data_IF_011527581748
#
_entry.id   IF_011527581748
#
_cell.length_a   1.000
_cell.length_b   1.000
_cell.length_c   1.000
_cell.angle_alpha   90.00
_cell.angle_beta   90.00
_cell.angle_gamma   90.00
#
_symmetry.space_group_name_H-M   'P 1'
#
loop_
_entity.id
_entity.type
_entity.pdbx_description
1 polymer ?
#
# COMPACT_ATOMS: atom_id res chain seq x y z
N UNK A 1 -24.48 25.59 -5.82
CA UNK A 1 -22.97 25.57 -6.74
C UNK A 1 -22.19 24.13 -6.95
N UNK A 2 -22.12 23.73 -8.69
CA UNK A 2 -22.19 22.22 -8.68
C UNK A 2 -20.58 21.52 -7.80
N UNK A 3 -20.78 20.71 -7.51
CA UNK A 3 -20.09 19.58 -7.61
C UNK A 3 -19.11 18.79 -8.58
N UNK A 4 -18.09 19.77 -8.79
CA UNK A 4 -17.15 19.28 -10.21
C UNK A 4 -16.38 18.00 -10.34
N UNK A 5 -17.15 16.79 -10.70
CA UNK A 5 -16.70 15.94 -10.98
C UNK A 5 -15.55 15.64 -11.81
N UNK A 6 -14.59 15.77 -11.36
CA UNK A 6 -12.92 15.52 -11.71
C UNK A 6 -12.98 14.27 -11.85
N UNK A 7 -13.65 13.32 -13.25
CA UNK A 7 -13.12 12.36 -13.28
C UNK A 7 -11.71 12.07 -13.68
N UNK A 8 -11.18 11.41 -12.19
CA UNK A 8 -10.01 10.89 -11.78
C UNK A 8 -9.27 10.24 -13.53
N UNK A 9 -8.36 10.85 -14.35
CA UNK A 9 -7.96 10.02 -15.14
C UNK A 9 -6.67 9.27 -14.65
N UNK A 10 -6.68 8.20 -14.55
CA UNK A 10 -5.64 7.00 -14.28
C UNK A 10 -4.85 7.40 -15.19
N UNK A 11 -3.10 7.37 -15.85
CA UNK A 11 -2.84 7.75 -16.88
C UNK A 11 -1.90 6.15 -17.00
N UNK A 12 -3.09 5.52 -17.20
CA UNK A 12 -2.32 4.38 -17.83
C UNK A 12 -3.49 3.97 -19.68
N UNK A 13 -2.80 4.34 -20.14
CA UNK A 13 -3.58 4.22 -21.54
C UNK A 13 -3.71 2.45 -21.74
N UNK A 14 -4.16 1.81 -20.65
CA UNK A 14 -4.68 0.25 -21.53
C UNK A 14 -5.47 -0.26 -22.76
N UNK A 15 -5.12 -0.35 -23.79
CA UNK A 15 -5.72 -0.66 -25.22
C UNK A 15 -7.03 -1.44 -24.98
N UNK A 16 -7.97 -0.68 -25.05
CA UNK A 16 -9.32 -1.00 -24.58
C UNK A 16 -9.93 -2.51 -24.97
N UNK A 17 -8.91 -3.31 -25.09
CA UNK A 17 -9.23 -5.12 -25.91
C UNK A 17 -7.92 -5.81 -24.19
N UNK A 18 -7.28 -5.12 -24.01
CA UNK A 18 -6.43 -5.10 -22.89
C UNK A 18 -6.29 -5.02 -21.40
N UNK A 19 -7.66 -4.50 -21.26
CA UNK A 19 -7.62 -4.21 -19.41
C UNK A 19 -8.41 -4.80 -18.69
N UNK A 20 -9.26 -5.86 -19.33
CA UNK A 20 -9.83 -6.95 -18.79
C UNK A 20 -9.37 -7.53 -17.68
N UNK A 21 -8.03 -7.97 -17.97
CA UNK A 21 -6.93 -8.41 -16.59
C UNK A 21 -7.21 -8.12 -15.44
N UNK A 22 -7.24 -6.48 -15.69
CA UNK A 22 -6.59 -5.38 -14.45
C UNK A 22 -8.46 -5.59 -13.62
N UNK A 23 -9.21 -5.79 -14.55
CA UNK A 23 -10.99 -5.71 -13.87
C UNK A 23 -10.33 -7.14 -12.66
N UNK A 24 -10.34 -8.01 -13.48
CA UNK A 24 -10.56 -9.91 -12.76
C UNK A 24 -9.68 -9.61 -11.69
N UNK A 25 -7.99 -8.92 -12.32
CA UNK A 25 -7.15 -9.07 -10.31
C UNK A 25 -7.29 -8.10 -9.76
N UNK A 26 -8.38 -7.10 -10.10
CA UNK A 26 -8.77 -5.95 -8.65
C UNK A 26 -10.36 -6.59 -7.90
N UNK A 27 -10.61 -7.41 -8.41
CA UNK A 27 -11.56 -8.39 -8.08
C UNK A 27 -11.25 -9.52 -7.56
N UNK A 28 -10.03 -10.17 -6.97
CA UNK A 28 -9.23 -10.55 -6.68
C UNK A 28 -9.62 -12.16 -7.18
N UNK A 29 -9.95 -12.36 -9.07
CA UNK A 29 -9.75 -13.13 -9.77
C UNK A 29 -8.36 -14.04 -9.75
N UNK A 30 -8.05 -15.53 -9.68
CA UNK A 30 -6.79 -16.35 -9.60
C UNK A 30 -6.22 -15.50 -11.55
N UNK A 31 -4.87 -15.42 -11.21
CA UNK A 31 -4.54 -15.44 -12.59
C UNK A 31 -5.19 -16.72 -13.70
N UNK A 32 -5.05 -18.21 -13.48
CA UNK A 32 -6.14 -18.69 -14.21
C UNK A 32 -7.01 -18.86 -14.62
N UNK A 33 -7.95 -18.13 -13.70
CA UNK A 33 -9.27 -17.77 -14.46
C UNK A 33 -9.17 -16.41 -15.23
N UNK A 34 -8.47 -15.45 -14.89
CA UNK A 34 -8.62 -14.56 -16.00
C UNK A 34 -7.79 -15.29 -17.03
N UNK A 35 -7.21 -16.08 -17.37
CA UNK A 35 -6.33 -16.60 -18.59
C UNK A 35 -8.03 -17.09 -19.21
N UNK A 36 -8.26 -18.08 -18.26
CA UNK A 36 -9.82 -18.72 -18.91
C UNK A 36 -10.63 -17.63 -19.38
N UNK A 37 -10.97 -16.93 -18.71
CA UNK A 37 -12.30 -15.91 -18.69
C UNK A 37 -11.69 -14.49 -20.16
N UNK A 38 -10.73 -14.37 -20.27
CA UNK A 38 -10.05 -13.65 -21.22
C UNK A 38 -9.28 -14.17 -22.26
N UNK A 39 -9.27 -15.40 -22.55
CA UNK A 39 -7.90 -15.89 -23.18
C UNK A 39 -6.84 -15.50 -23.67
N UNK A 40 -6.28 -14.20 -22.73
CA UNK A 40 -5.12 -13.88 -22.39
C UNK A 40 -4.31 -14.78 -21.41
N UNK A 41 -3.10 -15.47 -22.17
CA UNK A 41 -2.27 -16.59 -21.63
C UNK A 41 -1.47 -15.49 -20.60
N UNK A 42 -1.50 -16.65 -19.18
CA UNK A 42 -1.11 -16.44 -17.98
C UNK A 42 -0.06 -15.60 -17.85
N UNK A 43 0.78 -15.74 -19.13
CA UNK A 43 2.57 -15.47 -18.41
C UNK A 43 2.12 -13.63 -19.23
N UNK A 44 1.67 -13.40 -20.18
CA UNK A 44 1.44 -12.15 -20.66
C UNK A 44 0.35 -11.17 -19.53
N UNK A 45 -0.70 -12.09 -18.96
CA UNK A 45 -0.99 -11.22 -17.69
C UNK A 45 0.21 -10.88 -16.70
N UNK A 46 0.90 -11.85 -16.36
CA UNK A 46 1.89 -11.74 -14.81
C UNK A 46 2.98 -10.47 -15.47
N UNK A 47 3.38 -10.81 -17.04
CA UNK A 47 4.62 -9.69 -17.48
C UNK A 47 3.80 -8.31 -17.64
N UNK A 48 2.82 -8.24 -17.12
CA UNK A 48 1.83 -6.85 -17.50
C UNK A 48 1.69 -6.26 -16.07
N UNK A 49 1.42 -7.18 -15.17
CA UNK A 49 1.42 -7.16 -13.74
C UNK A 49 2.50 -6.00 -13.00
N UNK A 50 3.67 -6.42 -12.97
CA UNK A 50 4.76 -5.77 -12.91
C UNK A 50 4.84 -4.41 -13.13
N UNK A 51 4.88 -3.51 -14.22
CA UNK A 51 4.40 -2.50 -14.73
C UNK A 51 3.21 -1.96 -14.39
N UNK A 52 2.10 -2.60 -14.09
CA UNK A 52 1.08 -2.08 -13.85
C UNK A 52 1.36 -1.39 -12.18
N UNK A 53 1.89 -2.74 -11.23
CA UNK A 53 2.25 -2.33 -10.12
C UNK A 53 3.08 -1.21 -9.50
N UNK A 54 4.18 -0.96 -10.48
CA UNK A 54 4.91 0.09 -10.87
C UNK A 54 4.40 1.42 -10.67
N UNK A 55 3.52 1.49 -11.20
CA UNK A 55 2.59 2.43 -11.95
C UNK A 55 1.68 2.88 -10.34
N UNK A 56 1.23 1.69 -9.71
CA UNK A 56 0.39 2.23 -8.95
C UNK A 56 1.10 2.51 -7.66
N UNK A 57 2.24 1.95 -7.87
CA UNK A 57 3.19 2.39 -6.41
C UNK A 57 3.26 4.15 -6.32
N UNK A 58 3.36 4.53 -7.42
CA UNK A 58 3.61 5.97 -7.77
C UNK A 58 2.82 6.91 -7.33
N UNK A 59 1.65 6.48 -7.73
CA UNK A 59 0.06 7.27 -7.69
C UNK A 59 0.17 7.98 -6.07
N UNK A 60 0.64 7.27 -4.99
CA UNK A 60 0.09 7.95 -3.45
C UNK A 60 1.15 9.16 -3.57
N UNK A 61 2.20 9.03 -3.65
CA UNK A 61 3.27 9.99 -3.95
C UNK A 61 2.87 10.83 -4.45
N UNK A 62 2.08 10.99 -5.31
CA UNK A 62 2.05 12.05 -6.46
C UNK A 62 0.61 13.08 -5.69
N UNK A 63 -0.35 12.29 -5.32
CA UNK A 63 -1.79 12.50 -5.49
C UNK A 63 -2.12 12.92 -3.92
N UNK A 64 -1.96 12.11 -3.18
CA UNK A 64 -1.98 12.58 -1.67
C UNK A 64 -0.97 13.14 -0.89
N UNK A 65 -1.42 14.16 -1.38
CA UNK A 65 0.05 15.78 -0.24
C UNK A 65 -1.38 16.71 -0.24
N UNK A 66 -1.30 17.31 0.80
CA UNK A 66 -1.74 18.39 1.59
C UNK A 66 -2.91 18.03 2.03
N UNK A 67 -3.01 16.92 2.84
CA UNK A 67 -4.16 15.99 3.39
C UNK A 67 -4.51 16.57 4.60
N UNK A 68 -5.72 16.98 5.33
CA UNK A 68 -6.29 17.73 6.56
C UNK A 68 -6.77 16.66 6.94
N UNK A 69 -6.12 15.15 7.29
CA UNK A 69 -6.79 14.11 8.13
C UNK A 69 -6.51 14.70 9.63
N UNK A 70 -7.79 14.41 10.18
CA UNK A 70 -7.29 14.45 12.09
C UNK A 70 -7.40 13.60 12.78
N UNK A 71 -7.82 12.32 12.14
CA UNK A 71 -7.49 10.82 12.85
C UNK A 71 -6.86 9.87 11.94
N UNK A 72 -5.71 9.27 11.96
CA UNK A 72 -5.09 8.44 11.50
C UNK A 72 -4.84 7.11 12.30
N UNK A 73 -5.33 5.60 11.70
CA UNK A 73 -5.30 4.67 12.22
C UNK A 73 -4.15 3.85 11.57
N UNK A 74 -3.02 3.46 11.92
CA UNK A 74 -1.81 2.89 11.49
C UNK A 74 -1.71 0.93 11.77
N UNK A 75 -2.22 0.68 10.67
CA UNK A 75 -2.28 -1.01 11.05
C UNK A 75 -1.16 -1.71 9.78
N UNK A 76 -1.17 -2.86 10.22
CA UNK A 76 -0.63 -4.06 9.31
C UNK A 76 -1.04 -4.93 9.45
N UNK A 77 -1.40 -5.68 7.73
CA UNK A 77 -2.29 -6.86 7.67
C UNK A 77 -0.56 -8.01 7.17
N UNK A 78 -0.71 -9.32 7.89
CA UNK A 78 0.46 -10.03 7.68
C UNK A 78 0.24 -10.93 6.56
N UNK A 79 1.49 -10.86 5.36
CA UNK A 79 1.20 -11.83 4.52
C UNK A 79 2.43 -12.56 4.67
N UNK A 80 2.91 -13.69 3.61
CA UNK A 80 4.32 -13.98 3.05
C UNK A 80 4.12 -14.29 1.41
N UNK A 81 5.96 -14.39 1.24
CA UNK A 81 6.14 -15.07 -0.14
C UNK A 81 7.05 -15.64 -0.39
N UNK A 82 6.50 -16.71 -1.32
CA UNK A 82 7.39 -18.47 -1.55
C UNK A 82 6.63 -19.06 0.00
N UNK A 83 7.06 -19.18 0.82
CA UNK A 83 6.85 -19.73 2.22
C UNK A 83 7.09 -18.66 3.95
N UNK A 84 6.37 -19.03 4.68
CA UNK A 84 6.44 -18.60 5.80
C UNK A 84 7.66 -18.42 6.80
N UNK A 85 8.04 -17.57 7.27
CA UNK A 85 9.55 -17.25 7.85
C UNK A 85 9.52 -18.40 8.53
N UNK A 86 8.82 -19.42 9.44
CA UNK A 86 9.47 -20.27 10.13
C UNK A 86 9.38 -21.28 9.11
N UNK A 87 9.05 -21.56 7.84
CA UNK A 87 9.49 -22.72 6.75
C UNK A 87 10.16 -22.63 6.13
N UNK A 88 11.49 -21.85 6.10
CA UNK A 88 12.56 -21.43 5.28
C UNK A 88 13.46 -22.35 5.28
N UNK A 89 13.74 -22.59 4.59
CA UNK A 89 14.64 -23.84 4.00
C UNK A 89 16.37 -22.98 3.86
N UNK A 90 17.32 -23.58 3.98
CA UNK A 90 18.56 -23.36 4.14
C UNK A 90 19.04 -22.80 2.35
N UNK A 91 18.10 -23.07 1.51
CA UNK A 91 18.42 -23.24 0.08
C UNK A 91 17.53 -22.09 -0.22
N UNK A 92 16.23 -21.51 1.12
CA UNK A 92 15.57 -20.11 0.17
C UNK A 92 16.51 -19.55 1.03
N UNK A 93 15.45 -18.28 -0.23
CA UNK A 93 16.42 -16.40 -0.08
C UNK A 93 15.30 -16.03 0.91
N UNK A 94 15.83 -15.46 2.21
CA UNK A 94 15.45 -15.01 3.09
C UNK A 94 14.96 -13.34 2.61
N UNK A 95 16.09 -12.88 1.73
CA UNK A 95 15.47 -11.36 1.51
C UNK A 95 14.16 -11.06 0.46
N UNK A 96 13.98 -12.30 -0.13
CA UNK A 96 12.74 -12.59 -1.40
C UNK A 96 11.65 -12.86 -0.70
N UNK A 97 11.96 -14.43 0.54
CA UNK A 97 11.07 -15.11 0.70
C UNK A 97 11.27 -15.05 2.21
N UNK A 98 10.30 -15.27 2.62
CA UNK A 98 9.45 -15.06 4.22
C UNK A 98 7.93 -14.24 4.73
N UNK A 99 8.12 -13.63 5.82
CA UNK A 99 6.80 -12.74 5.81
C UNK A 99 7.43 -11.28 5.58
N UNK A 100 5.96 -10.96 5.21
CA UNK A 100 5.69 -9.50 4.76
C UNK A 100 4.34 -8.91 5.49
N UNK A 101 4.91 -7.39 5.50
CA UNK A 101 3.27 -6.45 6.39
C UNK A 101 3.46 -5.66 5.13
N UNK A 102 1.58 -6.05 4.85
CA UNK A 102 1.25 -4.79 4.38
C UNK A 102 0.47 -3.25 5.16
N UNK A 103 1.52 -2.09 5.43
CA UNK A 103 1.37 -1.20 6.63
C UNK A 103 0.50 -0.18 5.51
N UNK A 104 -0.36 0.10 6.77
CA UNK A 104 -1.43 1.14 5.85
C UNK A 104 -1.86 2.29 7.18
N UNK A 105 -1.52 3.48 6.71
CA UNK A 105 -2.01 3.96 7.51
C UNK A 105 -3.78 4.73 6.77
N UNK A 106 -4.61 4.66 7.38
CA UNK A 106 -5.70 5.29 7.06
C UNK A 106 -6.32 6.16 7.60
N UNK A 107 -7.31 7.37 7.37
CA UNK A 107 -8.39 8.10 7.70
C UNK A 107 -9.16 8.12 8.41
N UNK A 108 -9.94 7.67 9.52
CA UNK A 108 -10.91 6.96 10.09
C UNK A 108 -11.79 7.83 9.80
N UNK A 109 -12.06 8.89 9.04
CA UNK A 109 -13.29 9.95 9.17
C UNK A 109 -13.74 9.57 7.66
N UNK A 110 -12.62 10.01 6.52
CA UNK A 110 -12.39 9.82 5.31
C UNK A 110 -12.15 8.31 4.91
N UNK A 111 -11.69 7.28 5.40
CA UNK A 111 -11.29 6.51 5.15
C UNK A 111 -10.12 6.18 3.66
N UNK A 112 -9.76 7.71 3.86
CA UNK A 112 -8.42 7.74 2.93
C UNK A 112 -7.67 6.74 3.10
N UNK A 113 -6.72 6.50 2.57
CA UNK A 113 -5.35 6.15 2.38
C UNK A 113 -4.32 6.76 2.16
N UNK A 114 -3.83 8.00 3.09
CA UNK A 114 -2.28 8.65 2.73
C UNK A 114 -1.30 7.72 2.27
N UNK A 115 -0.61 6.71 3.04
CA UNK A 115 0.33 6.22 2.56
C UNK A 115 0.00 4.66 3.15
N UNK A 116 0.66 3.60 1.83
CA UNK A 116 0.62 1.95 2.34
C UNK A 116 2.10 1.50 1.50
N UNK A 117 2.81 0.84 2.44
CA UNK A 117 3.74 0.18 1.89
C UNK A 117 3.93 -1.46 1.85
N UNK A 118 4.61 -1.97 1.51
CA UNK A 118 4.66 -3.71 1.49
C UNK A 118 6.18 -3.54 2.24
N UNK A 119 6.40 -4.20 3.06
CA UNK A 119 8.06 -4.18 3.55
C UNK A 119 7.73 -5.21 4.52
N UNK A 120 8.90 -5.76 5.31
CA UNK A 120 9.48 -6.44 6.75
C UNK A 120 8.96 -5.50 8.23
N UNK A 121 8.96 -6.08 9.01
CA UNK A 121 8.14 -5.95 10.16
C UNK A 121 9.77 -5.24 11.01
N UNK A 122 10.01 -4.55 10.51
CA UNK A 122 11.16 -3.75 11.30
C UNK A 122 10.91 -2.35 11.90
N UNK A 123 11.93 -1.53 12.43
CA UNK A 123 11.77 -0.46 12.85
C UNK A 123 12.47 0.39 11.65
N UNK A 124 12.91 0.37 10.65
CA UNK A 124 13.53 0.87 9.70
C UNK A 124 12.20 0.95 8.77
N UNK A 125 11.51 0.15 8.49
CA UNK A 125 10.03 0.50 7.41
C UNK A 125 9.49 1.06 8.69
N UNK A 126 8.88 0.77 9.59
CA UNK A 126 8.28 2.10 10.49
C UNK A 126 8.96 3.74 10.39
N UNK A 127 9.33 3.90 10.56
CA UNK A 127 10.40 5.19 10.26
C UNK A 127 9.79 5.77 8.78
N UNK A 128 10.08 4.73 7.80
CA UNK A 128 9.70 5.41 6.29
C UNK A 128 8.15 5.51 6.20
N UNK A 129 7.32 4.32 6.83
CA UNK A 129 5.89 5.10 6.66
C UNK A 129 5.41 5.94 7.35
N UNK A 130 6.32 6.12 8.44
CA UNK A 130 5.56 7.47 9.43
C UNK A 130 6.19 8.66 8.87
N UNK A 131 7.40 8.85 8.29
CA UNK A 131 7.95 9.58 7.32
C UNK A 131 7.26 10.32 5.83
N UNK A 132 6.79 9.02 5.52
CA UNK A 132 5.91 9.42 3.68
C UNK A 132 4.80 9.62 4.54
N UNK A 133 3.76 8.93 5.73
CA UNK A 133 2.98 10.16 6.09
C UNK A 133 3.12 11.30 6.37
N UNK A 134 3.70 11.57 7.00
CA UNK A 134 4.08 12.86 7.67
C UNK A 134 4.16 13.76 6.57
N UNK A 135 4.79 13.65 5.55
CA UNK A 135 5.08 14.10 4.58
C UNK A 135 3.94 14.50 3.58
N UNK A 136 2.46 14.02 3.60
CA UNK A 136 1.45 13.98 2.87
C UNK A 136 0.23 15.00 3.58
N UNK A 137 0.39 14.87 4.69
CA UNK A 137 -0.09 16.02 5.80
C UNK A 137 0.03 16.91 5.98
N UNK A 138 -0.87 18.05 6.16
CA UNK A 138 -0.79 19.39 6.88
C UNK A 138 -1.03 19.73 7.96
N UNK A 139 -1.67 19.00 8.70
CA UNK A 139 -1.94 19.60 10.40
C UNK A 139 -1.52 18.16 11.25
N UNK A 140 -1.84 19.14 12.37
CA UNK A 140 -1.42 17.86 14.00
C UNK A 140 -2.50 16.99 13.60
N UNK A 141 -2.33 15.57 13.98
CA UNK A 141 -3.08 14.59 13.47
C UNK A 141 -3.44 13.72 15.14
N UNK A 142 -4.12 12.85 15.07
CA UNK A 142 -4.43 12.15 16.44
C UNK A 142 -3.54 10.54 15.54
N UNK A 143 -2.69 10.01 16.11
CA UNK A 143 -2.52 8.60 15.50
C UNK A 143 -2.81 7.35 16.64
N UNK A 144 -3.23 6.35 15.74
CA UNK A 144 -3.73 5.11 16.60
C UNK A 144 -3.01 3.94 16.09
N UNK A 145 -2.22 3.14 16.71
CA UNK A 145 -1.57 1.98 15.99
C UNK A 145 -1.77 0.63 17.06
N UNK A 146 -2.61 -0.70 16.82
CA UNK A 146 -2.47 -1.64 17.34
C UNK A 146 -1.31 -2.55 17.60
N UNK A 147 -0.45 -2.07 18.66
CA UNK A 147 0.95 -2.58 19.34
C UNK A 147 1.81 -3.00 17.89
N UNK A 148 2.89 -1.90 17.98
CA UNK A 148 4.84 -2.12 17.95
C UNK A 148 5.41 -1.30 19.05
N UNK A 149 5.52 -1.57 19.97
CA UNK A 149 6.11 -0.43 20.58
C UNK A 149 7.55 0.40 19.89
N UNK A 150 7.90 -0.29 19.07
CA UNK A 150 8.87 0.47 17.84
C UNK A 150 8.65 1.50 17.26
N UNK A 151 7.30 2.07 17.13
CA UNK A 151 6.46 3.14 16.32
C UNK A 151 6.70 4.33 17.19
N UNK A 152 6.69 4.34 19.08
CA UNK A 152 6.89 5.95 19.12
C UNK A 152 8.33 6.52 19.48
N UNK A 153 8.96 5.68 18.79
CA UNK A 153 10.57 6.41 18.78
C UNK A 153 9.92 6.82 17.17
N UNK A 154 9.83 6.51 16.51
CA UNK A 154 9.66 6.78 14.92
C UNK A 154 8.71 8.06 14.57
N UNK A 155 7.68 7.85 15.55
CA UNK A 155 6.62 8.93 15.68
C UNK A 155 7.32 10.16 16.47
N UNK A 156 8.01 10.15 17.79
CA UNK A 156 8.53 11.12 18.30
C UNK A 156 9.86 12.00 16.91
N UNK A 157 10.48 10.60 16.10
CA UNK A 157 11.20 11.43 15.36
C UNK A 157 11.11 11.98 14.35
N UNK A 158 9.78 12.05 13.61
CA UNK A 158 8.62 12.62 12.32
C UNK A 158 7.89 13.50 12.76
N UNK A 159 7.51 13.76 13.89
CA UNK A 159 6.11 14.21 14.24
C UNK A 159 6.41 15.48 15.48
N UNK A 160 7.44 14.75 16.42
CA UNK A 160 8.15 15.36 17.76
C UNK A 160 6.68 15.73 18.96
N UNK A 161 6.22 17.13 19.30
CA UNK A 161 5.30 17.09 19.70
C UNK A 161 3.92 17.63 19.23
N UNK A 162 4.21 17.51 17.51
CA UNK A 162 2.88 17.88 16.68
C UNK A 162 1.82 16.50 16.64
N UNK A 163 1.88 15.72 17.47
CA UNK A 163 0.96 14.25 17.66
C UNK A 163 0.54 13.92 18.77
N UNK A 164 -0.43 13.55 18.93
CA UNK A 164 -1.35 13.01 20.14
C UNK A 164 -1.49 11.63 19.38
N UNK A 165 -0.88 10.46 20.10
CA UNK A 165 -0.49 9.08 20.75
C UNK A 165 -1.34 8.56 21.27
N UNK A 166 -2.10 7.36 20.86
CA UNK A 166 -3.08 7.05 21.76
C UNK A 166 -3.08 5.39 21.13
#
# INVERSE_FOLDING_TARGET
>A
MGHRNEQFEVPIEVPKARGSYLVHRVEGCPIRSTEQMTGVRRDTITRLLVPTWEGCQKLPNKTMKGLQCESIQLDEIWTFFGNKKPHLNRADNPFEMGDFWTWVALDSDTVLVPTIQIARRNIETARDVISDLRSSLTTRIQLSSDMLCQRVDAVEESFGAEVDYA
#
